data_IF_301392223565
#
_entry.id   IF_301392223565
#
_cell.length_a   1.000
_cell.length_b   1.000
_cell.length_c   1.000
_cell.angle_alpha   90.00
_cell.angle_beta   90.00
_cell.angle_gamma   90.00
#
_symmetry.space_group_name_H-M   'P 1'
#
loop_
_entity.id
_entity.type
_entity.pdbx_description
1 polymer ?
#
# COMPACT_ATOMS: atom_id res chain seq x y z
N UNK A 1 5.92 14.07 12.56
CA UNK A 1 5.80 12.66 12.90
C UNK A 1 4.44 11.74 12.11
N UNK A 2 4.53 10.94 12.07
CA UNK A 2 3.65 9.72 10.93
C UNK A 2 3.20 8.89 11.66
N UNK A 3 1.83 9.04 11.73
CA UNK A 3 0.69 8.04 12.44
C UNK A 3 0.06 7.02 11.07
N UNK A 4 -0.22 5.90 11.64
CA UNK A 4 -0.30 4.89 10.53
C UNK A 4 -1.34 3.76 11.01
N UNK A 5 -2.56 3.91 10.03
CA UNK A 5 -4.09 3.42 10.68
C UNK A 5 -4.27 2.53 9.48
N UNK A 6 -4.28 1.26 9.71
CA UNK A 6 -4.47 0.35 8.94
C UNK A 6 -6.53 0.49 8.73
N UNK A 7 -6.90 0.45 7.02
CA UNK A 7 -8.08 0.60 6.97
C UNK A 7 -8.31 -0.40 5.84
N UNK A 8 -9.49 -0.79 6.08
CA UNK A 8 -9.98 -2.05 4.48
C UNK A 8 -10.25 -1.49 3.45
N UNK A 9 -9.54 -1.94 1.91
CA UNK A 9 -9.51 -1.35 1.00
C UNK A 9 -10.68 -0.99 0.18
N UNK A 10 -10.72 0.41 -0.42
CA UNK A 10 -12.33 0.50 -1.42
C UNK A 10 -13.79 1.20 -0.05
N UNK A 11 -12.92 1.25 1.14
CA UNK A 11 -14.04 2.39 2.15
C UNK A 11 -14.64 3.48 1.60
N UNK A 12 -15.48 4.02 2.30
CA UNK A 12 -15.75 5.53 1.77
C UNK A 12 -15.03 6.21 2.79
N UNK A 13 -14.42 7.47 2.00
CA UNK A 13 -13.41 8.18 2.34
C UNK A 13 -13.80 9.46 2.35
N UNK A 14 -13.85 9.70 3.43
CA UNK A 14 -14.64 11.51 3.29
C UNK A 14 -13.92 11.92 4.16
N UNK A 15 -13.94 13.37 4.74
CA UNK A 15 -13.22 14.35 5.47
C UNK A 15 -14.18 13.82 7.11
N UNK A 16 -15.25 13.51 7.20
CA UNK A 16 -15.54 13.38 8.65
C UNK A 16 -14.79 12.26 9.06
N UNK A 17 -14.71 10.75 8.41
CA UNK A 17 -14.27 9.87 8.61
C UNK A 17 -13.24 9.94 8.64
N UNK A 18 -12.31 10.22 8.34
CA UNK A 18 -10.89 11.31 8.36
C UNK A 18 -10.26 11.76 9.55
N UNK A 19 -11.71 12.29 10.23
CA UNK A 19 -11.29 13.09 11.07
C UNK A 19 -11.52 12.31 12.52
N UNK A 20 -13.27 11.93 12.14
CA UNK A 20 -13.00 10.64 13.21
C UNK A 20 -12.00 9.64 13.89
N UNK A 21 -11.32 9.19 12.67
CA UNK A 21 -10.04 8.32 12.98
C UNK A 21 -8.98 8.75 13.75
N UNK A 22 -8.48 10.48 13.17
CA UNK A 22 -7.59 11.14 13.87
C UNK A 22 -8.02 11.47 15.09
N UNK A 23 -8.58 11.46 15.69
CA UNK A 23 -9.18 11.56 16.92
C UNK A 23 -9.36 10.66 17.94
N UNK A 24 -9.53 9.35 17.16
CA UNK A 24 -9.19 8.03 17.90
C UNK A 24 -7.90 7.55 18.55
N UNK A 25 -6.74 8.26 17.22
CA UNK A 25 -5.44 8.32 17.24
C UNK A 25 -4.93 9.17 18.13
N UNK A 26 -5.72 9.94 18.66
CA UNK A 26 -4.74 11.20 19.17
C UNK A 26 -4.84 11.01 20.52
N UNK A 27 -6.40 10.30 20.70
CA UNK A 27 -6.86 10.12 22.25
C UNK A 27 -6.11 9.34 23.02
N UNK A 28 -5.41 8.00 22.34
CA UNK A 28 -4.93 6.77 22.15
C UNK A 28 -3.75 7.07 22.36
N UNK A 29 -2.81 7.69 21.59
CA UNK A 29 -1.52 8.60 21.56
C UNK A 29 -1.19 9.47 22.92
N UNK A 30 -1.74 10.31 22.91
CA UNK A 30 -1.68 11.24 24.25
C UNK A 30 -2.20 10.30 25.66
N UNK A 31 -3.34 9.37 25.48
CA UNK A 31 -3.32 8.44 26.68
C UNK A 31 -2.07 7.44 27.43
N UNK A 32 -1.64 7.46 26.37
CA UNK A 32 -0.29 5.99 26.34
C UNK A 32 1.07 6.93 26.73
N UNK A 33 1.05 8.22 25.75
CA UNK A 33 2.45 9.17 26.41
C UNK A 33 2.55 10.19 27.59
N UNK A 34 1.17 10.49 27.99
CA UNK A 34 0.98 11.22 29.06
C UNK A 34 1.24 12.74 28.42
N UNK A 35 1.50 13.07 26.96
CA UNK A 35 2.05 14.24 26.62
C UNK A 35 0.35 14.72 26.15
N UNK A 36 0.44 15.77 26.11
CA UNK A 36 -0.53 16.92 25.36
C UNK A 36 0.30 17.37 23.63
N UNK A 37 -0.71 16.50 22.91
CA UNK A 37 -0.10 16.73 21.64
C UNK A 37 -0.97 17.59 20.73
N UNK A 38 -1.78 17.60 20.99
CA UNK A 38 -3.31 18.63 20.30
C UNK A 38 -3.06 20.08 20.08
N UNK A 39 -2.16 20.70 21.52
CA UNK A 39 -2.28 21.88 21.57
C UNK A 39 -0.43 22.42 20.45
N UNK A 40 0.12 21.39 20.47
CA UNK A 40 1.19 21.66 19.52
C UNK A 40 0.91 21.37 17.93
N UNK A 41 -0.08 21.08 17.49
CA UNK A 41 -0.07 20.29 15.95
C UNK A 41 -0.42 21.82 15.08
N UNK A 42 0.85 22.48 14.66
CA UNK A 42 1.05 23.59 13.74
C UNK A 42 0.12 23.22 12.31
N UNK A 43 0.70 21.75 11.79
CA UNK A 43 -0.13 21.03 10.70
C UNK A 43 -0.50 20.11 10.94
N UNK A 44 -1.37 19.33 9.67
CA UNK A 44 -1.85 18.37 9.28
C UNK A 44 -2.27 18.27 8.21
N UNK A 45 -1.70 16.76 7.58
CA UNK A 45 -2.37 15.83 6.62
C UNK A 45 -2.74 14.71 6.28
N UNK A 46 -3.69 14.47 6.06
CA UNK A 46 -4.01 13.05 5.74
C UNK A 46 -3.66 12.21 4.27
N UNK A 47 -3.42 10.95 3.90
CA UNK A 47 -3.21 10.39 2.97
C UNK A 47 -4.07 8.88 2.89
N UNK A 48 -5.02 8.87 2.36
CA UNK A 48 -5.58 7.61 2.79
C UNK A 48 -6.39 7.21 0.84
N UNK A 49 -7.05 6.29 0.85
CA UNK A 49 -7.65 5.16 -0.36
C UNK A 49 -7.78 6.38 -1.73
N UNK A 50 -8.58 7.51 -1.40
CA UNK A 50 -8.84 8.42 -2.48
C UNK A 50 -7.24 9.10 -2.97
N UNK A 51 -6.50 9.42 -2.58
CA UNK A 51 -5.40 9.53 -2.75
C UNK A 51 -4.61 8.65 -3.60
N UNK A 52 -4.57 7.32 -3.05
CA UNK A 52 -3.81 6.00 -3.68
C UNK A 52 -4.66 5.82 -4.83
N UNK A 53 -6.07 5.90 -4.68
CA UNK A 53 -6.66 5.57 -6.21
C UNK A 53 -6.49 6.87 -7.38
N UNK A 54 -5.95 8.23 -6.89
CA UNK A 54 -5.68 9.42 -7.68
C UNK A 54 -4.44 9.59 -8.38
N UNK A 55 -3.08 8.78 -7.17
CA UNK A 55 -1.67 9.31 -7.60
C UNK A 55 -1.45 8.16 -7.99
N UNK A 56 -1.76 6.82 -7.45
CA UNK A 56 -0.80 5.96 -7.73
C UNK A 56 -1.53 4.98 -8.99
N UNK A 57 -2.83 5.29 -9.44
CA UNK A 57 -3.74 4.64 -10.20
C UNK A 57 -3.80 2.85 -9.11
N UNK A 58 -4.05 2.86 -7.45
CA UNK A 58 -4.01 1.84 -6.70
C UNK A 58 -5.31 0.98 -7.10
N UNK A 59 -5.03 -0.11 -6.94
CA UNK A 59 -6.41 -0.47 -6.81
C UNK A 59 -7.61 -0.66 -5.63
N UNK A 60 -8.55 -0.25 -5.69
CA UNK A 60 -9.31 -0.01 -4.49
C UNK A 60 -8.52 0.93 -3.43
N UNK A 61 -7.79 1.48 -3.62
CA UNK A 61 -6.95 2.47 -3.28
C UNK A 61 -5.96 1.74 -1.81
N UNK A 62 -5.18 0.61 -2.34
CA UNK A 62 -4.64 -0.33 -1.68
C UNK A 62 -3.47 0.26 -1.53
N UNK A 63 -2.69 0.38 -0.23
CA UNK A 63 -0.92 1.26 0.10
C UNK A 63 -0.16 0.00 0.24
N UNK A 64 0.00 -1.38 0.39
CA UNK A 64 0.07 -2.60 0.83
C UNK A 64 -0.04 -3.63 0.06
N UNK A 65 -0.57 -3.49 -1.29
CA UNK A 65 -0.72 -4.97 -2.40
C UNK A 65 -1.75 -5.94 -1.78
N UNK A 66 -1.15 -7.14 -1.90
CA UNK A 66 -2.00 -8.14 -1.99
C UNK A 66 -2.19 -8.21 -0.50
N UNK A 67 -3.21 -8.89 0.07
CA UNK A 67 -3.74 -9.09 1.57
C UNK A 67 -2.72 -11.28 1.88
N UNK A 68 -1.93 -10.73 3.02
CA UNK A 68 -1.37 -12.19 3.34
C UNK A 68 -2.81 -13.29 3.53
N UNK A 69 -2.93 -13.70 2.76
CA UNK A 69 -3.96 -14.60 2.95
C UNK A 69 -3.72 -15.81 2.13
N UNK A 70 -3.41 -17.15 2.90
CA UNK A 70 -2.55 -18.55 2.28
C UNK A 70 -2.57 -18.48 0.55
N UNK A 71 -4.21 -18.15 0.37
CA UNK A 71 -4.08 -18.13 -1.72
C UNK A 71 -3.55 -16.98 -2.24
N UNK A 72 -2.87 -15.88 -1.20
CA UNK A 72 -1.89 -14.82 -2.21
C UNK A 72 -0.89 -14.87 -2.23
N UNK A 73 -0.15 -16.25 -1.34
CA UNK A 73 1.49 -16.42 -0.41
C UNK A 73 1.69 -17.22 -2.10
N UNK A 74 3.20 -16.55 -1.80
CA UNK A 74 4.07 -17.64 -2.91
C UNK A 74 3.74 -18.40 -4.38
N UNK A 75 3.87 -18.85 -4.65
CA UNK A 75 3.31 -19.53 -6.05
C UNK A 75 1.91 -19.10 -6.44
N UNK A 76 0.96 -18.60 -6.05
CA UNK A 76 -0.33 -18.39 -5.71
C UNK A 76 -0.54 -16.93 -6.05
N UNK A 77 0.93 -16.43 -5.75
CA UNK A 77 0.66 -14.82 -6.22
C UNK A 77 1.03 -14.41 -8.50
N UNK A 78 0.14 -13.41 -8.52
CA UNK A 78 0.09 -13.00 -9.82
C UNK A 78 1.23 -13.22 -9.68
N UNK A 79 1.54 -14.04 -11.54
CA UNK A 79 3.04 -14.13 -11.91
C UNK A 79 3.71 -13.22 -12.66
N UNK A 80 4.93 -12.82 -12.60
CA UNK A 80 5.38 -11.49 -13.39
C UNK A 80 5.36 -11.56 -15.01
N UNK A 81 4.59 -12.75 -15.83
CA UNK A 81 4.57 -13.33 -16.84
C UNK A 81 2.99 -12.99 -17.54
N UNK A 82 2.65 -12.48 -18.62
CA UNK A 82 1.18 -12.34 -18.78
C UNK A 82 1.20 -14.01 -19.67
N UNK A 83 0.04 -14.52 -19.28
CA UNK A 83 -0.28 -15.77 -20.08
C UNK A 83 -1.03 -16.12 -21.38
N UNK A 84 -1.27 -15.25 -21.68
CA UNK A 84 -1.55 -14.87 -23.24
C UNK A 84 -0.78 -13.68 -24.29
N UNK A 85 -0.11 -12.99 -23.83
CA UNK A 85 0.82 -12.12 -24.42
C UNK A 85 2.12 -12.63 -24.31
N UNK A 86 2.73 -13.06 -24.94
CA UNK A 86 4.28 -13.65 -24.79
C UNK A 86 5.35 -12.44 -24.66
N UNK A 87 5.09 -11.45 -24.89
CA UNK A 87 5.95 -10.32 -24.79
C UNK A 87 5.69 -9.36 -23.78
N UNK A 88 4.09 -10.01 -22.91
CA UNK A 88 4.02 -8.86 -21.90
C UNK A 88 4.32 -9.40 -21.01
N UNK A 89 4.91 -8.60 -19.68
CA UNK A 89 5.90 -8.02 -18.37
C UNK A 89 5.25 -7.40 -17.32
N UNK A 90 4.99 -7.44 -16.00
CA UNK A 90 4.24 -7.09 -14.47
C UNK A 90 5.92 -6.94 -13.88
N UNK A 91 5.90 -5.72 -13.19
CA UNK A 91 7.00 -5.46 -12.02
C UNK A 91 6.41 -4.73 -11.10
N UNK A 92 6.48 -4.85 -9.79
CA UNK A 92 6.20 -4.48 -8.89
C UNK A 92 5.40 -4.81 -7.83
N UNK A 93 4.83 -4.23 -6.58
CA UNK A 93 4.58 -4.51 -5.37
C UNK A 93 2.97 -5.85 -5.42
N UNK A 94 2.45 -5.79 -7.05
CA UNK A 94 1.82 -6.67 -6.94
C UNK A 94 1.45 -8.36 -7.58
N UNK A 95 3.19 -8.26 -7.99
CA UNK A 95 3.66 -9.23 -8.42
C UNK A 95 4.53 -9.85 -7.87
N UNK A 96 5.20 -11.09 -8.08
CA UNK A 96 6.08 -11.75 -7.70
C UNK A 96 7.55 -11.10 -7.71
N UNK A 97 8.01 -10.43 -5.99
CA UNK A 97 7.76 -11.75 -4.93
C UNK A 97 7.05 -10.96 -3.87
N UNK A 98 6.43 -9.07 -4.31
CA UNK A 98 5.33 -9.08 -3.39
C UNK A 98 5.44 -7.95 -2.95
N UNK A 99 4.55 -7.08 -2.31
CA UNK A 99 4.77 -5.72 -1.64
C UNK A 99 5.60 -5.03 -0.57
N UNK A 100 6.06 -4.01 -0.59
CA UNK A 100 7.18 -3.09 0.15
C UNK A 100 8.00 -2.97 -0.86
N UNK A 101 8.63 -1.60 -0.54
CA UNK A 101 10.16 -1.13 -1.57
C UNK A 101 11.31 -2.28 -2.01
N UNK A 102 11.73 -3.01 -0.69
CA UNK A 102 13.14 -3.81 -1.88
C UNK A 102 12.39 -5.24 -2.45
N UNK A 103 11.09 -5.86 -2.29
CA UNK A 103 10.58 -6.78 -2.83
C UNK A 103 9.96 -6.11 -4.37
N UNK A 104 9.56 -4.56 -4.29
CA UNK A 104 9.67 -4.21 -5.43
C UNK A 104 10.38 -3.69 -6.54
N UNK A 105 11.77 -3.50 -5.97
CA UNK A 105 12.83 -3.19 -6.39
C UNK A 105 13.49 -4.45 -7.22
N UNK A 106 13.13 -5.65 -6.68
CA UNK A 106 13.68 -6.85 -6.98
C UNK A 106 12.76 -7.50 -7.98
N UNK A 107 11.44 -7.28 -8.03
CA UNK A 107 10.95 -7.11 -8.99
C UNK A 107 11.06 -6.90 -10.29
N UNK A 108 11.78 -5.78 -10.57
CA UNK A 108 12.12 -5.21 -11.72
C UNK A 108 13.24 -5.61 -12.29
N UNK A 109 14.39 -6.15 -10.98
CA UNK A 109 15.55 -6.72 -11.73
C UNK A 109 15.11 -8.52 -12.16
N UNK A 110 14.14 -9.05 -11.50
CA UNK A 110 13.41 -10.11 -11.79
C UNK A 110 12.99 -10.40 -13.28
N UNK A 111 12.51 -9.17 -13.76
CA UNK A 111 11.18 -9.02 -15.29
C UNK A 111 12.65 -8.88 -16.04
N UNK A 112 13.97 -7.80 -15.57
CA UNK A 112 14.50 -7.58 -16.60
C UNK A 112 15.22 -8.94 -17.36
N UNK A 113 15.81 -9.65 -16.00
CA UNK A 113 16.49 -11.00 -15.98
C UNK A 113 15.83 -11.70 -16.79
N UNK A 114 13.99 -12.07 -17.06
CA UNK A 114 13.59 -12.50 -17.69
C UNK A 114 13.69 -12.59 -18.96
N UNK A 115 13.47 -10.86 -19.41
CA UNK A 115 13.66 -10.84 -20.84
C UNK A 115 14.36 -10.95 -21.33
N UNK A 116 15.37 -10.50 -20.75
CA UNK A 116 17.08 -10.91 -21.50
C UNK A 116 17.53 -12.13 -21.75
N UNK A 117 16.91 -13.26 -21.01
CA UNK A 117 17.28 -14.58 -21.67
C UNK A 117 16.47 -14.93 -22.65
N UNK A 118 15.31 -14.23 -23.13
CA UNK A 118 14.82 -14.25 -24.64
C UNK A 118 15.18 -13.95 -25.78
N UNK A 119 16.16 -12.87 -25.54
CA UNK A 119 17.46 -12.46 -26.35
C UNK A 119 18.26 -13.30 -26.62
#
# INVERSE_FOLDING_TARGET
MFLLMPVAPDLEDNKIIRDRYFELILSRLEKITKQNIRDHIIYKKSYAINEFKKDYNSFKGNAYGLANTLFQTAIFKPSLKNKKLTNLYFSGQLTVPGPGVPPSIISGNVVASEILKKV
#
